data_IF_863218943015
#
_entry.id   IF_863218943015
#
_cell.length_a   1.000
_cell.length_b   1.000
_cell.length_c   1.000
_cell.angle_alpha   90.00
_cell.angle_beta   90.00
_cell.angle_gamma   90.00
#
_symmetry.space_group_name_H-M   'P 1'
#
loop_
_entity.id
_entity.type
_entity.pdbx_description
1 polymer ?
#
# COMPACT_ATOMS: atom_id res chain seq x y z
N UNK A 1 6.36 2.82 -8.98
CA UNK A 1 6.95 1.32 -7.74
C UNK A 1 7.50 0.40 -8.16
N UNK A 2 8.14 -0.07 -7.78
CA UNK A 2 9.58 -0.98 -7.91
C UNK A 2 9.15 -1.90 -6.75
N UNK A 3 9.05 -3.16 -7.45
CA UNK A 3 9.09 -4.51 -6.51
C UNK A 3 10.14 -5.10 -6.10
N UNK A 4 10.96 -5.38 -5.97
CA UNK A 4 12.11 -6.62 -5.60
C UNK A 4 11.70 -7.77 -4.70
N UNK A 5 12.21 -8.96 -4.51
CA UNK A 5 11.93 -9.99 -3.97
C UNK A 5 13.81 -10.94 -3.78
N UNK A 6 14.09 -10.55 -2.73
CA UNK A 6 15.08 -11.58 -1.98
C UNK A 6 15.04 -12.25 -0.84
N UNK A 7 14.64 -13.53 -1.85
CA UNK A 7 14.40 -14.84 -0.60
C UNK A 7 13.54 -14.31 0.30
N UNK A 8 13.34 -14.36 1.86
CA UNK A 8 11.97 -14.15 1.99
C UNK A 8 12.06 -12.54 2.65
N UNK A 9 12.35 -11.78 1.84
CA UNK A 9 12.11 -10.33 1.85
C UNK A 9 11.47 -9.65 0.51
N UNK A 10 10.70 -8.94 0.25
CA UNK A 10 10.12 -8.09 -0.42
C UNK A 10 10.83 -6.79 -0.14
N UNK A 11 11.30 -6.04 -0.92
CA UNK A 11 11.39 -4.45 -1.19
C UNK A 11 10.34 -3.58 -1.72
N UNK A 12 10.27 -2.69 -1.28
CA UNK A 12 8.74 -1.79 -2.38
C UNK A 12 9.51 -0.60 -2.01
N UNK A 13 9.54 0.14 -3.23
CA UNK A 13 10.20 1.34 -3.44
C UNK A 13 9.50 2.21 -4.07
N UNK A 14 9.81 4.21 -4.53
CA UNK A 14 9.14 4.22 -5.55
C UNK A 14 9.45 6.16 -5.10
N UNK A 15 9.26 6.40 -6.21
CA UNK A 15 9.67 8.27 -6.24
C UNK A 15 7.79 8.51 -6.31
N UNK A 16 7.64 9.86 -5.95
CA UNK A 16 6.19 10.06 -5.62
C UNK A 16 6.15 11.99 -5.54
N UNK A 17 5.32 12.90 -6.41
CA UNK A 17 5.46 14.01 -5.98
C UNK A 17 4.01 14.73 -4.33
N UNK A 18 4.19 13.33 -3.98
CA UNK A 18 3.34 13.74 -2.78
C UNK A 18 4.69 14.63 -1.81
N UNK A 19 3.69 15.14 -0.82
CA UNK A 19 4.79 16.01 0.35
C UNK A 19 5.37 15.09 1.06
N UNK A 20 6.34 15.12 1.91
CA UNK A 20 6.71 14.76 2.86
C UNK A 20 5.94 14.30 4.03
N UNK A 21 6.06 13.13 4.73
CA UNK A 21 5.57 12.84 5.33
C UNK A 21 3.76 11.89 5.07
N UNK A 22 3.70 12.48 3.93
CA UNK A 22 2.54 11.68 3.47
C UNK A 22 2.83 10.15 3.77
N UNK A 23 1.16 9.79 4.56
CA UNK A 23 1.11 7.96 4.69
C UNK A 23 0.73 7.18 3.57
N UNK A 24 1.79 6.34 3.02
CA UNK A 24 1.33 5.42 2.13
C UNK A 24 1.15 4.06 3.19
N UNK A 25 -0.32 3.55 2.73
CA UNK A 25 -0.84 1.78 3.20
C UNK A 25 -0.04 1.23 1.81
N UNK A 26 0.29 -0.12 2.49
CA UNK A 26 0.62 -0.92 1.56
C UNK A 26 0.06 -2.06 2.10
N UNK A 27 -0.35 -3.26 1.40
CA UNK A 27 -0.27 -4.53 1.30
C UNK A 27 0.29 -5.68 0.41
N UNK A 28 0.41 -6.73 1.26
CA UNK A 28 1.06 -8.16 0.19
C UNK A 28 -0.05 -9.00 0.63
N UNK A 29 -0.85 -9.47 -0.72
CA UNK A 29 -2.00 -10.43 -0.97
C UNK A 29 -1.28 -11.43 -1.31
N UNK A 30 -1.18 -12.62 -0.99
CA UNK A 30 -0.88 -14.40 -1.51
C UNK A 30 -2.16 -14.03 -2.10
N UNK A 31 -2.31 -15.13 -3.59
CA UNK A 31 -3.70 -15.66 -4.62
C UNK A 31 -4.61 -16.25 -3.67
N UNK A 32 -4.13 -17.13 -2.76
CA UNK A 32 -5.34 -17.95 -2.02
C UNK A 32 -6.02 -16.83 -0.59
N UNK A 33 -5.68 -15.76 -0.91
CA UNK A 33 -5.99 -15.20 0.95
C UNK A 33 -7.46 -15.29 1.06
N UNK A 34 -8.18 -14.88 -0.60
CA UNK A 34 -9.73 -14.77 -0.73
C UNK A 34 -10.41 -16.38 -0.55
N UNK A 35 -9.45 -16.85 -0.83
CA UNK A 35 -9.94 -18.73 -1.13
C UNK A 35 -9.96 -19.68 -0.08
N UNK A 36 -8.72 -19.46 0.58
CA UNK A 36 -8.06 -20.77 1.36
C UNK A 36 -8.68 -20.08 2.98
N UNK A 37 -9.53 -20.30 3.47
CA UNK A 37 -9.70 -20.20 5.47
C UNK A 37 -9.25 -20.86 6.06
N UNK A 38 -8.52 -22.02 5.58
CA UNK A 38 -7.69 -22.80 6.61
C UNK A 38 -6.17 -22.59 6.87
N UNK A 39 -6.01 -21.97 5.78
CA UNK A 39 -4.06 -21.37 5.63
C UNK A 39 -4.28 -20.14 6.79
N UNK A 40 -3.29 -19.90 8.28
CA UNK A 40 -2.88 -18.46 8.62
C UNK A 40 -3.03 -17.46 7.74
N UNK A 41 -3.40 -16.77 8.60
CA UNK A 41 -3.63 -15.17 7.82
C UNK A 41 -2.39 -14.90 7.66
N UNK A 42 -1.63 -15.05 8.55
CA UNK A 42 0.14 -14.45 8.45
C UNK A 42 0.98 -15.65 7.43
N UNK A 43 0.36 -16.13 6.76
CA UNK A 43 0.84 -16.79 5.69
C UNK A 43 0.42 -16.44 4.29
N UNK A 44 -0.48 -15.52 4.06
CA UNK A 44 -1.50 -14.83 2.83
C UNK A 44 -1.35 -13.56 2.64
N UNK A 45 -1.47 -13.12 4.37
CA UNK A 45 -1.29 -11.24 4.10
C UNK A 45 0.04 -11.24 5.12
N UNK A 46 0.06 -9.75 4.89
CA UNK A 46 0.70 -8.85 5.68
C UNK A 46 0.17 -7.32 5.38
N UNK A 47 0.42 -6.38 5.73
CA UNK A 47 -0.24 -4.97 5.55
C UNK A 47 0.41 -4.24 6.41
N UNK A 48 0.83 -2.41 5.81
CA UNK A 48 1.44 -1.87 7.01
C UNK A 48 1.29 -0.38 6.48
N UNK A 49 2.41 0.61 6.98
CA UNK A 49 2.35 2.21 6.36
C UNK A 49 3.72 2.08 6.88
N UNK A 50 3.72 3.07 5.29
CA UNK A 50 4.94 3.87 5.41
C UNK A 50 4.60 5.26 5.07
N UNK A 51 5.72 5.78 4.95
CA UNK A 51 5.76 7.85 5.01
C UNK A 51 7.02 8.14 3.40
N UNK A 52 6.72 9.19 3.29
CA UNK A 52 7.02 9.73 1.56
C UNK A 52 7.78 10.80 2.90
N UNK A 53 9.40 10.77 1.88
CA UNK A 53 10.54 11.76 2.40
C UNK A 53 11.49 11.73 1.27
N UNK A 54 11.73 12.98 0.96
CA UNK A 54 11.97 13.84 0.14
C UNK A 54 11.65 13.64 -1.17
N UNK A 55 10.27 13.35 -1.56
CA UNK A 55 10.03 12.75 -2.84
C UNK A 55 10.22 10.82 -2.94
N UNK A 56 10.28 10.31 -1.99
CA UNK A 56 10.76 8.85 -2.04
C UNK A 56 9.85 8.27 -0.82
N UNK A 57 9.55 6.92 -1.41
CA UNK A 57 9.07 5.63 -0.10
C UNK A 57 9.79 4.46 -0.67
N UNK A 58 10.22 3.82 1.20
CA UNK A 58 10.64 2.60 0.79
C UNK A 58 9.83 1.57 1.91
N UNK A 59 9.51 0.38 1.55
CA UNK A 59 9.12 -0.63 2.59
C UNK A 59 10.13 -1.94 2.52
N UNK A 60 10.55 -2.50 3.25
CA UNK A 60 10.41 -4.21 3.56
C UNK A 60 10.09 -5.12 4.63
N UNK A 61 8.91 -5.82 3.59
CA UNK A 61 8.45 -6.79 3.91
C UNK A 61 8.61 -8.31 4.46
N UNK A 62 9.13 -8.65 5.47
CA UNK A 62 9.10 -10.51 5.47
C UNK A 62 8.33 -11.02 5.24
N UNK A 63 8.26 -12.26 4.07
CA UNK A 63 7.52 -12.89 3.63
C UNK A 63 7.86 -14.03 4.00
N UNK A 64 8.95 -14.54 4.66
CA UNK A 64 9.10 -15.73 5.35
C UNK A 64 8.49 -16.88 5.76
N UNK A 65 7.16 -16.69 6.17
CA UNK A 65 5.92 -17.37 7.09
C UNK A 65 4.97 -17.55 5.26
N UNK A 66 5.41 -16.96 4.06
CA UNK A 66 4.35 -17.32 2.99
C UNK A 66 4.37 -18.46 2.32
N UNK A 67 3.04 -18.63 2.26
CA UNK A 67 2.80 -20.23 1.55
C UNK A 67 3.69 -19.78 -0.33
N UNK A 68 3.94 -20.52 -1.00
CA UNK A 68 4.49 -20.27 -2.23
C UNK A 68 3.10 -19.88 -3.55
N UNK A 69 3.32 -19.15 -4.18
CA UNK A 69 2.51 -19.05 -5.28
C UNK A 69 2.61 -17.54 -5.47
N UNK A 70 2.04 -17.06 -6.55
CA UNK A 70 1.59 -15.59 -6.42
C UNK A 70 1.24 -14.83 -5.49
N UNK A 71 1.96 -13.68 -5.39
CA UNK A 71 1.62 -12.24 -4.67
C UNK A 71 1.33 -11.29 -5.07
N UNK A 72 0.67 -10.69 -4.64
CA UNK A 72 -0.35 -9.30 -5.37
C UNK A 72 0.68 -8.21 -4.04
N UNK A 73 1.33 -6.85 -4.59
CA UNK A 73 1.84 -6.15 -3.59
C UNK A 73 0.85 -5.10 -4.16
N UNK A 74 0.11 -4.02 -2.96
CA UNK A 74 -0.59 -3.61 -3.61
C UNK A 74 0.12 -2.32 -2.60
N UNK A 75 -0.06 -0.90 -2.86
CA UNK A 75 0.27 0.25 -2.57
C UNK A 75 -0.68 1.43 -2.92
N UNK A 76 -1.31 1.78 -1.38
CA UNK A 76 -2.05 3.42 -1.89
C UNK A 76 -2.10 4.74 -1.27
N UNK A 77 -1.99 5.55 -1.80
CA UNK A 77 -2.02 7.06 -1.01
C UNK A 77 -3.69 7.40 -0.82
N UNK A 78 -3.77 7.27 0.44
CA UNK A 78 -5.24 7.35 0.81
C UNK A 78 -5.49 8.40 1.95
N UNK A 79 -7.03 9.16 2.48
CA UNK A 79 -6.82 9.79 2.97
C UNK A 79 -7.82 9.05 4.87
N UNK A 80 -8.15 7.87 4.36
CA UNK A 80 -8.47 6.93 5.41
C UNK A 80 -7.93 5.94 5.80
N UNK A 81 -7.19 5.39 6.76
CA UNK A 81 -6.65 3.85 6.85
C UNK A 81 -7.80 2.74 7.53
N UNK A 82 -7.92 1.87 6.93
CA UNK A 82 -9.48 0.97 7.57
C UNK A 82 -8.98 0.23 8.98
N UNK A 83 -7.70 0.11 9.15
CA UNK A 83 -6.65 -0.77 10.09
C UNK A 83 -6.02 -0.07 11.05
N UNK A 84 -5.98 1.27 10.70
CA UNK A 84 -5.31 2.14 11.49
C UNK A 84 -5.42 4.06 12.09
N UNK A 85 -5.38 4.09 13.12
CA UNK A 85 -5.92 5.37 13.43
C UNK A 85 -5.13 6.57 13.11
N UNK A 86 -3.89 6.23 12.12
CA UNK A 86 -3.49 7.55 11.82
C UNK A 86 -3.96 7.99 10.43
N UNK A 87 -4.11 9.43 10.61
CA UNK A 87 -4.42 10.39 10.16
C UNK A 87 -3.28 11.25 9.07
N UNK A 88 -3.11 11.24 7.81
CA UNK A 88 -2.83 11.79 6.56
C UNK A 88 -2.45 12.90 7.67
N UNK A 89 -1.04 13.99 7.30
CA UNK A 89 -0.60 15.49 8.00
C UNK A 89 -1.63 16.72 7.42
N UNK A 90 -1.65 17.62 8.37
CA UNK A 90 -2.44 18.73 8.17
C UNK A 90 -1.82 19.30 6.43
N UNK A 91 -0.39 19.21 6.10
CA UNK A 91 -0.35 19.69 4.79
C UNK A 91 -1.06 18.91 3.71
N UNK A 92 -0.76 17.81 3.93
CA UNK A 92 -1.68 16.38 3.06
C UNK A 92 -3.31 16.63 2.89
N UNK A 93 -3.64 17.02 3.80
CA UNK A 93 -4.86 16.96 3.91
C UNK A 93 -5.65 18.48 3.65
N UNK A 94 -4.89 19.33 3.40
CA UNK A 94 -5.09 20.71 3.21
C UNK A 94 -5.24 21.03 1.23
N UNK A 95 -4.25 19.88 1.04
CA UNK A 95 -3.56 19.83 -0.65
C UNK A 95 -4.67 18.93 -0.91
N UNK A 96 -5.26 18.02 -0.53
CA UNK A 96 -5.72 16.34 -1.40
C UNK A 96 -7.63 16.76 -0.90
N UNK A 97 -7.80 17.70 0.03
CA UNK A 97 -9.04 17.11 0.79
C UNK A 97 -9.43 15.97 1.75
N UNK A 98 -10.31 16.44 2.49
CA UNK A 98 -10.58 14.97 3.69
C UNK A 98 -10.28 14.32 3.59
N UNK A 99 -11.07 13.64 2.25
CA UNK A 99 -11.55 12.34 1.44
C UNK A 99 -10.91 12.09 0.43
N UNK A 100 -9.48 12.71 -0.49
CA UNK A 100 -8.83 12.93 -1.23
C UNK A 100 -9.60 13.70 -2.85
N UNK A 101 -10.60 14.03 -2.46
CA UNK A 101 -11.74 14.69 -3.07
C UNK A 101 -10.69 15.66 -4.37
N UNK A 102 -9.85 15.96 -4.26
CA UNK A 102 -9.49 17.14 -5.15
C UNK A 102 -7.98 16.27 -6.19
N UNK A 103 -7.55 14.62 -5.19
CA UNK A 103 -6.52 13.82 -5.92
C UNK A 103 -7.04 14.01 -7.92
N UNK A 104 -5.82 13.95 -8.22
CA UNK A 104 -5.78 13.99 -9.96
C UNK A 104 -4.84 13.28 -10.43
N UNK A 105 -4.99 12.56 -11.34
CA UNK A 105 -3.68 11.31 -11.98
C UNK A 105 -4.13 10.09 -12.42
N UNK A 106 -3.16 9.54 -13.28
CA UNK A 106 -3.43 8.32 -14.21
C UNK A 106 -3.83 7.38 -13.56
N UNK A 107 -3.26 7.12 -11.89
CA UNK A 107 -3.71 5.99 -11.07
C UNK A 107 -4.48 6.41 -10.12
N UNK A 108 -5.38 7.58 -10.04
CA UNK A 108 -6.77 8.08 -8.99
C UNK A 108 -7.81 7.02 -9.65
N UNK A 109 -8.80 6.76 -8.38
CA UNK A 109 -9.24 5.75 -8.19
C UNK A 109 -10.08 6.21 -7.76
N UNK A 110 -11.92 6.48 -7.90
CA UNK A 110 -13.00 7.33 -6.90
C UNK A 110 -13.61 5.62 -6.75
N UNK A 111 -13.87 6.08 -5.04
CA UNK A 111 -14.44 5.11 -4.09
C UNK A 111 -15.97 5.59 -3.76
N UNK A 112 -16.18 6.96 -4.23
CA UNK A 112 -17.46 7.65 -3.97
C UNK A 112 -17.81 7.88 -2.76
N UNK A 113 -18.13 7.19 -1.47
CA UNK A 113 -18.30 7.76 -0.07
C UNK A 113 -16.90 7.25 0.27
N UNK A 114 -16.06 6.69 -0.06
CA UNK A 114 -15.56 6.56 0.00
C UNK A 114 -13.92 7.23 0.50
N UNK A 115 -14.62 7.92 -0.95
CA UNK A 115 -12.78 9.34 -1.26
C UNK A 115 -12.73 8.85 -2.83
N UNK A 116 -11.32 9.61 -2.82
CA UNK A 116 -10.26 8.65 -3.94
C UNK A 116 -9.25 8.31 -3.32
N UNK A 117 -8.25 7.70 -3.92
CA UNK A 117 -7.29 7.09 -3.98
C UNK A 117 -6.39 7.12 -4.63
N UNK A 118 -4.60 7.17 -4.87
CA UNK A 118 -3.76 6.76 -5.45
C UNK A 118 -3.51 5.41 -5.10
N UNK A 119 -3.50 4.61 -6.39
CA UNK A 119 -3.61 3.47 -6.46
C UNK A 119 -2.36 2.60 -7.16
N UNK A 120 -1.31 1.84 -6.79
CA UNK A 120 -0.47 1.14 -7.57
C UNK A 120 -0.54 -0.47 -7.11
N UNK A 121 -0.49 -1.78 -8.17
CA UNK A 121 -0.48 -2.76 -7.81
C UNK A 121 0.83 -3.81 -8.64
N UNK A 122 1.70 -4.49 -8.05
CA UNK A 122 2.07 -5.22 -8.79
C UNK A 122 2.09 -6.74 -7.80
N UNK A 123 2.86 -7.42 -9.29
CA UNK A 123 2.83 -8.76 -8.61
C UNK A 123 3.99 -9.59 -9.05
N UNK A 124 4.71 -10.41 -7.86
CA UNK A 124 5.47 -11.26 -7.82
C UNK A 124 4.93 -12.52 -7.69
N UNK A 125 6.32 -13.90 -7.91
CA UNK A 125 5.97 -15.05 -7.60
C UNK A 125 7.10 -15.57 -6.03
N UNK A 126 6.95 -16.23 -5.46
CA UNK A 126 7.26 -16.46 -4.10
C UNK A 126 8.16 -17.86 -4.54
#
# INVERSE_FOLDING_TARGET
MTVERDGGRVHIDGNTDLPDDAILAFEVRHEDYEIDPETPIDMLFAEGLTTVSNGEFQVEVNISSFEPGEIEIWLAFQMRFINSNRKQPRPVIRQFGDRGELLQGDNVTDHGEDGKRVELSQTIHW
#
